data_IF_934722061559
#
_entry.id   IF_934722061559
#
_cell.length_a   1.000
_cell.length_b   1.000
_cell.length_c   1.000
_cell.angle_alpha   90.00
_cell.angle_beta   90.00
_cell.angle_gamma   90.00
#
_symmetry.space_group_name_H-M   'P 1'
#
loop_
_entity.id
_entity.type
_entity.pdbx_description
1 polymer ?
#
# COMPACT_ATOMS: atom_id res chain seq x y z
N UNK A 1 6.99 20.64 -10.09
CA UNK A 1 6.89 20.29 -11.31
C UNK A 1 7.84 18.91 -11.64
N UNK A 2 8.09 17.93 -11.86
CA UNK A 2 8.62 16.56 -12.07
C UNK A 2 8.52 16.60 -14.06
N UNK A 3 9.03 16.69 -14.63
CA UNK A 3 8.72 15.68 -15.99
C UNK A 3 9.14 14.81 -15.89
N UNK A 4 7.46 13.84 -16.78
CA UNK A 4 7.90 12.69 -16.54
C UNK A 4 7.60 12.18 -18.27
N UNK A 5 8.83 10.95 -18.89
CA UNK A 5 9.19 11.26 -20.20
C UNK A 5 8.11 9.70 -20.42
N UNK A 6 7.45 10.09 -21.43
CA UNK A 6 6.38 8.83 -22.53
C UNK A 6 7.67 8.34 -23.22
N UNK A 7 7.39 7.15 -23.48
CA UNK A 7 8.37 6.02 -24.43
C UNK A 7 7.44 5.19 -25.13
N UNK A 8 7.60 4.33 -25.79
CA UNK A 8 6.97 3.26 -26.66
C UNK A 8 7.33 1.87 -26.13
N UNK A 9 6.58 1.23 -25.60
CA UNK A 9 6.09 0.01 -25.23
C UNK A 9 5.39 -1.15 -26.16
N UNK A 10 6.21 -1.28 -27.29
CA UNK A 10 5.20 -2.55 -28.12
C UNK A 10 4.91 -1.52 -29.04
N UNK A 11 3.18 -1.63 -29.57
CA UNK A 11 2.51 -0.78 -30.09
C UNK A 11 1.89 0.53 -29.23
N UNK A 12 2.23 0.18 -28.07
CA UNK A 12 1.66 1.18 -27.11
C UNK A 12 2.32 2.43 -26.80
N UNK A 13 1.95 3.20 -25.70
CA UNK A 13 2.61 4.57 -25.44
C UNK A 13 2.50 4.31 -23.58
N UNK A 14 3.63 3.76 -22.95
CA UNK A 14 3.61 4.51 -21.39
C UNK A 14 4.49 5.28 -20.92
N UNK A 15 4.23 5.49 -19.70
CA UNK A 15 4.85 6.22 -19.00
C UNK A 15 5.70 5.76 -17.52
N UNK A 16 6.82 6.40 -17.24
CA UNK A 16 7.73 5.73 -16.50
C UNK A 16 7.11 6.83 -15.10
N UNK A 17 6.52 5.78 -13.57
CA UNK A 17 6.02 6.64 -12.66
C UNK A 17 7.08 6.67 -12.00
N UNK A 18 7.32 8.07 -10.99
CA UNK A 18 8.06 7.67 -9.82
C UNK A 18 8.01 6.40 -8.96
N UNK A 19 8.76 5.73 -8.32
CA UNK A 19 8.31 4.85 -6.99
C UNK A 19 7.54 5.39 -6.02
N UNK A 20 7.52 7.19 -5.33
CA UNK A 20 6.91 7.52 -4.52
C UNK A 20 5.19 7.39 -5.11
N UNK A 21 5.08 7.09 -5.87
CA UNK A 21 3.27 7.24 -6.63
C UNK A 21 2.53 6.07 -6.26
N UNK A 22 3.28 5.33 -5.60
CA UNK A 22 2.39 3.65 -5.18
C UNK A 22 1.97 3.21 -5.98
N UNK A 23 2.06 3.30 -7.32
CA UNK A 23 1.45 2.60 -8.02
C UNK A 23 2.46 1.26 -8.79
N UNK A 24 1.82 0.07 -8.64
CA UNK A 24 2.58 -1.26 -8.53
C UNK A 24 2.37 -2.23 -9.77
N UNK A 25 3.39 -2.96 -10.20
CA UNK A 25 3.03 -3.72 -11.47
C UNK A 25 1.66 -4.38 -11.58
N UNK A 26 0.86 -4.67 -12.87
CA UNK A 26 -0.49 -5.06 -13.07
C UNK A 26 -1.45 -4.44 -12.25
N UNK A 27 -1.12 -2.99 -11.65
CA UNK A 27 -2.17 -1.95 -11.08
C UNK A 27 -3.31 -1.49 -12.43
N UNK A 28 -4.43 -1.73 -12.42
CA UNK A 28 -5.56 -0.82 -12.96
C UNK A 28 -5.74 0.70 -12.84
N UNK A 29 -5.55 1.12 -13.42
CA UNK A 29 -6.02 2.84 -13.18
C UNK A 29 -7.17 3.27 -14.15
N UNK A 30 -7.75 4.02 -13.38
CA UNK A 30 -8.97 4.99 -14.28
C UNK A 30 -8.34 6.17 -15.01
N UNK A 31 -8.38 6.24 -16.63
CA UNK A 31 -7.51 6.86 -17.66
C UNK A 31 -8.99 7.97 -17.42
N UNK A 32 -8.60 9.34 -17.43
CA UNK A 32 -9.47 10.73 -18.50
C UNK A 32 -9.12 11.38 -18.91
N UNK A 33 -9.30 11.83 -20.07
CA UNK A 33 -8.62 12.98 -20.95
C UNK A 33 -9.38 14.01 -20.78
N UNK A 34 -8.84 15.24 -20.06
CA UNK A 34 -9.56 16.70 -19.89
C UNK A 34 -8.88 17.59 -20.80
N UNK A 35 -9.70 17.83 -21.96
CA UNK A 35 -8.75 18.81 -23.07
C UNK A 35 -7.18 18.04 -23.23
N UNK A 36 -6.39 19.32 -22.41
CA UNK A 36 -4.87 18.57 -22.98
C UNK A 36 -4.25 18.45 -21.22
N UNK A 37 -5.34 17.90 -20.57
CA UNK A 37 -4.38 17.27 -19.29
C UNK A 37 -4.88 15.57 -19.08
N UNK A 38 -4.17 14.68 -18.76
CA UNK A 38 -4.49 13.24 -18.47
C UNK A 38 -4.47 13.42 -17.03
N UNK A 39 -5.96 12.85 -16.58
CA UNK A 39 -5.64 12.18 -15.20
C UNK A 39 -5.95 10.56 -15.19
N UNK A 40 -4.75 10.07 -13.82
CA UNK A 40 -4.85 8.82 -13.79
C UNK A 40 -5.31 8.43 -12.09
N UNK A 41 -6.44 7.82 -11.76
CA UNK A 41 -7.29 7.52 -10.61
C UNK A 41 -6.27 6.81 -9.78
N UNK A 42 -6.29 7.54 -8.68
CA UNK A 42 -4.88 6.47 -8.15
C UNK A 42 -5.90 5.70 -7.10
N UNK A 43 -7.10 6.00 -6.64
CA UNK A 43 -7.85 5.82 -5.51
C UNK A 43 -8.02 4.31 -5.26
N UNK A 44 -8.18 3.72 -5.85
CA UNK A 44 -8.39 2.69 -6.18
C UNK A 44 -7.21 1.67 -5.82
N UNK A 45 -6.05 2.03 -6.30
CA UNK A 45 -4.60 1.63 -6.17
C UNK A 45 -4.23 1.76 -4.86
N UNK A 46 -4.66 3.35 -3.90
CA UNK A 46 -4.25 3.79 -2.83
C UNK A 46 -5.47 2.67 -1.81
N UNK A 47 -6.36 2.36 -2.31
CA UNK A 47 -7.40 1.55 -1.09
C UNK A 47 -7.10 0.16 -1.25
N UNK A 48 -6.50 -0.32 -2.24
CA UNK A 48 -6.06 -1.82 -2.43
C UNK A 48 -4.49 -1.88 -1.56
N UNK A 49 -3.99 -0.62 -1.48
CA UNK A 49 -2.84 -0.91 -0.54
C UNK A 49 -2.55 -0.74 1.04
N UNK A 50 -3.98 0.16 1.11
CA UNK A 50 -4.53 0.24 2.40
C UNK A 50 -5.63 -0.87 3.13
N UNK A 51 -5.82 -1.58 2.39
CA UNK A 51 -6.14 -3.00 2.22
C UNK A 51 -5.28 -4.12 2.86
N UNK A 52 -4.62 -4.11 2.15
CA UNK A 52 -3.22 -4.99 2.22
C UNK A 52 -2.37 -4.87 3.58
N UNK A 53 -2.08 -3.41 4.12
CA UNK A 53 -1.61 -2.76 5.08
C UNK A 53 -2.45 -3.58 6.34
N UNK A 54 -3.63 -3.32 6.16
CA UNK A 54 -4.61 -3.46 6.95
C UNK A 54 -4.65 -5.56 7.59
N UNK A 55 -4.90 -5.84 6.10
CA UNK A 55 -4.70 -7.16 6.58
C UNK A 55 -3.27 -8.00 6.90
N UNK A 56 -1.97 -7.69 6.22
CA UNK A 56 -1.31 -7.83 7.24
C UNK A 56 -1.02 -7.20 8.79
N UNK A 57 -1.37 -6.54 8.85
CA UNK A 57 -1.53 -6.31 10.54
C UNK A 57 -2.72 -7.02 11.17
N UNK A 58 -3.17 -7.76 10.40
CA UNK A 58 -4.37 -8.70 11.01
C UNK A 58 -3.68 -10.10 11.08
N UNK A 59 -2.66 -10.46 10.15
CA UNK A 59 -2.13 -11.75 10.16
C UNK A 59 -1.49 -12.19 11.46
N UNK A 60 -1.30 -11.47 12.21
CA UNK A 60 -1.00 -11.46 13.72
C UNK A 60 -1.78 -12.54 14.58
N UNK A 61 -3.25 -12.21 14.19
CA UNK A 61 -4.57 -12.56 15.14
C UNK A 61 -4.95 -14.13 14.27
N UNK A 62 -4.63 -14.25 13.03
CA UNK A 62 -4.60 -15.22 12.67
C UNK A 62 -3.82 -16.37 12.84
N UNK A 63 -2.57 -16.25 12.98
CA UNK A 63 -1.38 -17.17 13.61
C UNK A 63 -1.02 -17.26 15.05
N UNK A 64 -2.74 -16.39 15.89
CA UNK A 64 -1.65 -16.40 17.23
C UNK A 64 -0.77 -16.08 17.75
N UNK A 65 -0.03 -14.81 16.85
CA UNK A 65 0.50 -14.34 17.95
C UNK A 65 0.22 -12.81 18.36
N UNK A 66 -0.59 -12.94 19.30
CA UNK A 66 -1.12 -11.84 19.87
C UNK A 66 -0.53 -12.43 21.56
N UNK A 67 -0.75 -11.56 22.26
CA UNK A 67 -0.61 -11.87 23.38
C UNK A 67 -2.00 -11.33 24.50
N UNK A 68 -2.23 -12.00 25.47
CA UNK A 68 -3.75 -11.63 26.21
C UNK A 68 -2.76 -10.38 27.68
N UNK A 69 -3.52 -9.55 28.07
CA UNK A 69 -3.05 -9.04 29.53
C UNK A 69 -2.14 -9.49 30.21
N UNK A 70 -2.83 -11.09 30.60
CA UNK A 70 -2.39 -12.11 31.45
C UNK A 70 -0.66 -12.49 30.57
N UNK A 71 -0.73 -12.35 30.17
CA UNK A 71 0.46 -13.55 28.99
C UNK A 71 1.26 -12.12 29.18
N UNK A 72 1.06 -10.93 28.90
CA UNK A 72 1.91 -9.82 28.79
C UNK A 72 2.66 -9.77 30.13
N UNK A 73 1.31 -9.43 31.32
CA UNK A 73 1.89 -9.61 32.18
C UNK A 73 3.26 -10.17 33.25
N UNK A 74 2.71 -11.71 32.63
CA UNK A 74 3.31 -13.22 32.76
C UNK A 74 4.54 -12.99 32.39
N UNK A 75 4.61 -12.65 31.10
CA UNK A 75 6.35 -12.82 30.04
C UNK A 75 7.14 -11.42 30.66
N UNK A 76 6.38 -10.34 30.66
CA UNK A 76 6.72 -8.93 30.75
C UNK A 76 7.32 -8.47 32.13
N UNK A 77 6.58 -9.19 33.13
CA UNK A 77 7.08 -8.82 34.98
C UNK A 77 7.96 -8.67 35.14
N UNK A 78 9.19 -9.76 34.90
CA UNK A 78 10.89 -9.37 34.92
C UNK A 78 11.16 -7.25 34.49
N UNK A 79 10.27 -7.08 33.66
CA UNK A 79 10.43 -5.90 33.17
C UNK A 79 9.70 -4.69 33.47
N UNK A 80 9.07 -5.12 35.09
CA UNK A 80 8.11 -4.33 35.74
C UNK A 80 7.12 -3.56 34.73
N UNK A 81 6.21 -4.51 33.87
CA UNK A 81 4.63 -4.60 33.38
C UNK A 81 4.18 -5.70 33.88
N UNK A 82 2.61 -5.12 35.26
CA UNK A 82 1.94 -5.45 36.01
C UNK A 82 0.68 -5.15 35.67
N UNK A 83 -0.11 -6.18 35.76
CA UNK A 83 -1.56 -5.89 35.51
C UNK A 83 -2.41 -5.09 36.53
#
# INVERSE_FOLDING_TARGET
MQKIKVRKIGNSLGIILPKESGVTEGTELDYKKNGSIIELNLEDADKAHDRNLIEKSFEDFKYDKYYTEDQVAEKFAKYGWTK
#
